data_IF_490986267091
#
_entry.id   IF_490986267091
#
_cell.length_a   1.000
_cell.length_b   1.000
_cell.length_c   1.000
_cell.angle_alpha   90.00
_cell.angle_beta   90.00
_cell.angle_gamma   90.00
#
_symmetry.space_group_name_H-M   'P 1'
#
loop_
_entity.id
_entity.type
_entity.pdbx_description
1 polymer ?
#
# COMPACT_ATOMS: atom_id res chain seq x y z
N UNK A 1 -51.72 60.83 1.79
CA UNK A 1 -50.67 60.06 0.99
C UNK A 1 -49.83 59.33 1.36
N UNK A 2 -49.92 58.11 0.01
CA UNK A 2 -49.32 56.66 0.81
C UNK A 2 -47.89 56.79 0.61
N UNK A 3 -46.73 56.40 1.65
CA UNK A 3 -45.25 55.88 1.84
C UNK A 3 -45.10 54.81 0.79
N UNK A 4 -44.18 54.85 0.14
CA UNK A 4 -43.29 54.02 -0.76
C UNK A 4 -42.29 53.40 0.02
N UNK A 5 -42.08 52.02 0.58
CA UNK A 5 -40.84 51.46 0.75
C UNK A 5 -40.67 51.10 -0.06
N UNK A 6 -39.16 51.21 -1.14
CA UNK A 6 -38.88 50.09 -1.56
C UNK A 6 -37.89 48.66 -1.45
N UNK A 7 -37.93 47.78 -1.23
CA UNK A 7 -37.50 46.28 -0.59
C UNK A 7 -36.74 46.22 -1.91
N UNK A 8 -35.76 46.12 -1.47
CA UNK A 8 -34.43 45.84 -2.22
C UNK A 8 -33.96 44.07 -2.00
N UNK A 9 -34.81 42.74 -2.94
CA UNK A 9 -34.49 41.75 -3.05
C UNK A 9 -33.05 41.62 -3.30
N UNK A 10 -32.12 41.38 -2.22
CA UNK A 10 -30.68 40.31 -2.33
C UNK A 10 -30.85 38.72 -2.79
N UNK A 11 -30.69 38.16 -4.09
CA UNK A 11 -30.73 36.96 -4.37
C UNK A 11 -29.33 36.13 -4.55
N UNK A 12 -28.98 35.60 -3.09
CA UNK A 12 -27.90 34.53 -2.73
C UNK A 12 -28.17 33.76 -3.77
N UNK A 13 -27.07 33.72 -4.70
CA UNK A 13 -26.80 32.65 -5.71
C UNK A 13 -26.12 31.11 -4.60
N UNK A 14 -26.85 31.03 -4.42
CA UNK A 14 -25.98 29.56 -4.05
C UNK A 14 -25.83 28.20 -5.35
N UNK A 15 -24.12 28.31 -5.45
CA UNK A 15 -23.74 27.32 -6.48
C UNK A 15 -24.10 26.27 -5.82
N UNK A 16 -24.83 25.41 -6.17
CA UNK A 16 -24.46 23.76 -5.56
C UNK A 16 -23.65 23.49 -6.63
N UNK A 17 -22.24 23.32 -6.07
CA UNK A 17 -21.82 22.65 -6.58
C UNK A 17 -21.74 20.70 -6.87
N UNK A 18 -22.54 20.41 -7.71
CA UNK A 18 -21.96 19.00 -7.42
C UNK A 18 -21.30 18.50 -8.66
N UNK A 19 -20.72 17.84 -7.19
CA UNK A 19 -19.55 17.25 -7.32
C UNK A 19 -19.99 15.88 -8.26
N UNK A 20 -20.08 15.82 -9.55
CA UNK A 20 -20.48 14.43 -9.78
C UNK A 20 -18.89 14.16 -10.22
N UNK A 21 -18.32 13.25 -9.53
CA UNK A 21 -16.89 12.27 -9.73
C UNK A 21 -17.19 11.59 -11.36
N UNK A 22 -16.60 12.60 -12.25
CA UNK A 22 -17.41 11.65 -13.73
C UNK A 22 -16.08 10.67 -13.91
N UNK A 23 -16.54 9.74 -13.58
CA UNK A 23 -15.61 8.60 -14.17
C UNK A 23 -14.71 8.80 -15.10
N UNK A 24 -13.19 8.31 -14.73
CA UNK A 24 -11.92 8.75 -16.22
C UNK A 24 -12.51 8.37 -17.35
N UNK A 25 -12.92 7.41 -17.19
CA UNK A 25 -13.25 6.46 -18.66
C UNK A 25 -15.03 6.51 -18.36
N UNK A 26 -16.02 6.46 -19.77
CA UNK A 26 -17.36 6.16 -19.74
C UNK A 26 -17.46 4.63 -19.48
N UNK A 27 -16.36 3.59 -19.67
CA UNK A 27 -17.06 2.29 -20.13
C UNK A 27 -16.31 1.36 -18.83
N UNK A 28 -16.02 2.14 -17.92
CA UNK A 28 -15.03 1.77 -16.72
C UNK A 28 -15.97 1.26 -15.72
N UNK A 29 -16.65 0.52 -14.95
CA UNK A 29 -17.90 0.25 -14.22
C UNK A 29 -17.44 0.82 -12.87
N UNK A 30 -18.02 1.00 -12.11
CA UNK A 30 -17.98 1.73 -10.63
C UNK A 30 -17.33 0.68 -9.73
N UNK A 31 -16.97 -0.52 -9.93
CA UNK A 31 -15.65 -1.05 -9.20
C UNK A 31 -14.78 -1.27 -9.59
N UNK A 32 -14.04 -0.49 -10.61
CA UNK A 32 -12.77 -0.66 -10.87
C UNK A 32 -12.47 1.03 -11.36
N UNK A 33 -13.52 1.85 -11.35
CA UNK A 33 -13.56 2.88 -11.12
C UNK A 33 -12.22 3.99 -10.68
N UNK A 34 -11.99 3.45 -9.10
CA UNK A 34 -11.34 3.81 -8.56
C UNK A 34 -9.55 3.41 -8.62
N UNK A 35 -9.94 2.44 -9.02
CA UNK A 35 -8.35 2.22 -9.51
C UNK A 35 -8.07 2.19 -10.69
N UNK A 36 -8.85 2.62 -12.05
CA UNK A 36 -8.24 3.03 -13.63
C UNK A 36 -8.38 4.73 -13.13
N UNK A 37 -8.87 5.55 -12.39
CA UNK A 37 -8.47 6.85 -12.29
C UNK A 37 -7.20 6.93 -11.65
N UNK A 38 -7.17 6.58 -10.66
CA UNK A 38 -5.64 6.63 -9.94
C UNK A 38 -4.27 6.39 -10.37
N UNK A 39 -4.78 5.00 -11.70
CA UNK A 39 -3.46 4.80 -12.54
C UNK A 39 -3.54 5.56 -14.20
N UNK A 40 -4.77 6.51 -14.03
CA UNK A 40 -4.25 7.61 -14.97
C UNK A 40 -3.69 8.59 -14.70
N UNK A 41 -4.41 9.31 -13.44
CA UNK A 41 -3.58 10.20 -12.66
C UNK A 41 -2.15 10.04 -12.94
N UNK A 42 -1.78 8.89 -12.17
CA UNK A 42 -0.29 8.65 -12.54
C UNK A 42 0.23 8.33 -13.41
N UNK A 43 -0.44 8.25 -14.62
CA UNK A 43 -0.05 8.15 -15.98
C UNK A 43 0.80 6.64 -16.57
N UNK A 44 -0.05 5.40 -15.19
CA UNK A 44 0.20 4.43 -15.92
C UNK A 44 -0.40 3.90 -16.44
N UNK A 45 -1.69 4.01 -16.73
CA UNK A 45 -2.90 3.63 -17.96
C UNK A 45 -3.30 4.67 -18.54
N UNK A 46 -3.54 4.57 -19.76
CA UNK A 46 -4.45 5.91 -20.55
C UNK A 46 -5.29 4.59 -21.42
N UNK A 47 -6.13 5.86 -22.00
CA UNK A 47 -7.60 5.33 -22.70
C UNK A 47 -6.95 4.66 -24.04
N UNK A 48 -7.67 3.75 -25.00
CA UNK A 48 -7.91 4.02 -26.20
C UNK A 48 -8.06 5.32 -26.79
N UNK A 49 -8.61 6.20 -26.18
CA UNK A 49 -8.62 7.53 -26.80
C UNK A 49 -9.45 8.29 -25.61
N UNK A 50 -9.69 9.27 -25.39
CA UNK A 50 -10.16 10.18 -24.42
C UNK A 50 -10.96 9.65 -23.70
N UNK A 51 -12.28 8.77 -23.66
CA UNK A 51 -13.47 8.19 -23.33
C UNK A 51 -13.25 6.86 -23.12
N UNK A 52 -12.90 6.01 -23.85
CA UNK A 52 -12.70 4.43 -23.47
C UNK A 52 -11.73 3.92 -23.05
N UNK A 53 -11.80 2.76 -22.17
CA UNK A 53 -10.62 2.54 -21.69
C UNK A 53 -10.32 1.00 -22.16
N UNK A 54 -11.32 0.07 -21.97
CA UNK A 54 -11.95 -1.45 -22.82
C UNK A 54 -11.49 -1.89 -21.44
N UNK A 55 -12.17 -2.12 -20.76
CA UNK A 55 -11.69 -2.60 -19.03
C UNK A 55 -11.61 -4.46 -19.56
N UNK A 56 -12.41 -5.04 -20.20
CA UNK A 56 -13.07 -6.05 -20.43
C UNK A 56 -12.60 -6.49 -21.53
N UNK A 57 -11.63 -5.79 -22.42
CA UNK A 57 -10.36 -5.93 -23.30
C UNK A 57 -9.38 -6.91 -22.59
N UNK A 58 -9.01 -7.93 -23.59
CA UNK A 58 -7.80 -8.41 -23.51
C UNK A 58 -6.63 -7.88 -23.89
N UNK A 59 -5.37 -7.67 -22.36
CA UNK A 59 -4.49 -7.31 -21.87
C UNK A 59 -3.01 -7.87 -22.74
N UNK A 60 -2.11 -7.56 -23.24
CA UNK A 60 -0.69 -8.31 -23.90
C UNK A 60 -0.03 -8.28 -22.77
N UNK A 61 1.15 -9.48 -23.07
CA UNK A 61 2.35 -9.47 -22.22
C UNK A 61 2.90 -7.72 -21.74
N UNK A 62 3.45 -7.36 -23.14
CA UNK A 62 4.19 -5.93 -23.69
C UNK A 62 3.16 -4.86 -22.46
N UNK A 63 2.04 -4.88 -22.47
CA UNK A 63 0.89 -3.87 -21.35
C UNK A 63 0.91 -4.30 -20.61
N UNK A 64 0.70 -5.68 -20.24
CA UNK A 64 1.17 -6.00 -18.76
C UNK A 64 2.16 -5.03 -17.82
N UNK A 65 3.32 -5.37 -18.51
CA UNK A 65 4.78 -5.32 -17.71
C UNK A 65 4.92 -3.97 -17.96
N UNK A 66 4.31 -3.03 -18.50
CA UNK A 66 4.61 -2.13 -18.93
C UNK A 66 3.96 -1.52 -17.87
N UNK A 67 2.81 -1.68 -17.45
CA UNK A 67 1.56 -1.66 -16.34
C UNK A 67 2.24 -1.95 -14.73
N UNK A 68 2.95 -2.40 -15.09
CA UNK A 68 3.33 -3.04 -13.56
C UNK A 68 4.60 -2.11 -13.42
N UNK A 69 5.67 -2.20 -14.25
CA UNK A 69 6.54 -1.07 -14.34
C UNK A 69 6.83 0.20 -13.97
N UNK A 70 5.74 0.92 -14.16
CA UNK A 70 4.78 2.19 -14.01
C UNK A 70 4.27 2.24 -12.84
N UNK A 71 3.38 1.33 -12.45
CA UNK A 71 2.40 1.60 -11.42
C UNK A 71 3.32 1.46 -10.08
N UNK A 72 4.33 0.51 -10.19
CA UNK A 72 4.92 0.55 -8.77
C UNK A 72 6.34 1.03 -9.17
N UNK A 73 6.71 2.05 -10.15
CA UNK A 73 7.68 2.79 -10.03
C UNK A 73 8.87 2.22 -9.91
N UNK A 74 9.04 0.90 -10.76
CA UNK A 74 10.29 -0.02 -10.90
C UNK A 74 11.31 0.96 -11.79
N UNK A 75 12.62 1.37 -11.38
CA UNK A 75 13.61 1.70 -12.36
C UNK A 75 14.85 1.03 -11.87
N UNK A 76 15.43 1.58 -13.00
CA UNK A 76 17.36 1.11 -12.58
C UNK A 76 18.45 2.66 -12.25
N UNK A 77 18.02 3.09 -11.70
CA UNK A 77 18.59 4.43 -10.45
C UNK A 77 19.66 4.28 -9.84
N UNK A 78 19.55 2.52 -9.19
CA UNK A 78 20.51 2.35 -8.19
C UNK A 78 21.73 1.62 -8.95
N UNK A 79 21.79 1.67 -10.29
CA UNK A 79 22.22 0.46 -10.76
C UNK A 79 23.45 1.43 -11.68
N UNK A 80 24.50 0.85 -12.03
CA UNK A 80 25.81 1.54 -12.78
C UNK A 80 25.93 0.42 -14.10
N UNK A 81 25.65 0.55 -15.19
CA UNK A 81 26.06 -0.18 -16.62
C UNK A 81 27.08 0.48 -17.30
N UNK A 82 27.84 -0.06 -17.83
CA UNK A 82 28.92 0.40 -18.44
C UNK A 82 28.94 0.60 -19.44
N UNK A 83 27.73 -0.09 -20.42
CA UNK A 83 27.28 -0.10 -21.74
C UNK A 83 25.49 0.08 -21.06
N UNK A 84 24.75 1.08 -21.95
CA UNK A 84 22.93 1.06 -21.60
C UNK A 84 22.67 -0.14 -22.66
N UNK A 85 22.09 -1.19 -21.60
CA UNK A 85 21.43 -2.53 -21.64
C UNK A 85 20.30 -2.40 -23.01
N UNK A 86 20.13 -3.19 -23.67
CA UNK A 86 19.50 -3.42 -24.50
C UNK A 86 18.19 -4.46 -24.60
N UNK A 87 17.03 -4.35 -24.79
CA UNK A 87 16.17 -5.70 -24.43
C UNK A 87 16.61 -6.65 -25.45
N UNK A 88 16.89 -6.44 -26.81
CA UNK A 88 17.80 -7.51 -26.81
C UNK A 88 19.13 -8.75 -26.61
N UNK A 89 19.13 -8.07 -25.36
CA UNK A 89 20.54 -8.66 -24.85
C UNK A 89 19.81 -9.58 -23.93
N UNK A 90 18.35 -9.65 -23.53
CA UNK A 90 17.88 -10.67 -22.31
C UNK A 90 16.55 -11.32 -22.83
N UNK A 91 16.03 -10.77 -24.21
CA UNK A 91 14.84 -11.35 -24.97
C UNK A 91 14.79 -11.47 -26.54
N UNK A 92 14.67 -12.60 -27.09
CA UNK A 92 14.86 -12.65 -28.88
C UNK A 92 13.52 -11.87 -29.14
N UNK A 93 12.62 -11.77 -28.54
CA UNK A 93 11.57 -11.14 -29.49
C UNK A 93 10.84 -9.92 -29.12
N UNK A 94 11.49 -8.49 -28.13
CA UNK A 94 11.42 -7.48 -28.21
C UNK A 94 12.81 -6.86 -28.71
N UNK A 95 12.18 -6.05 -29.91
CA UNK A 95 12.62 -5.11 -30.26
C UNK A 95 13.34 -4.03 -29.51
N UNK A 96 14.62 -3.42 -29.83
CA UNK A 96 15.17 -2.55 -28.77
C UNK A 96 14.62 -1.07 -29.20
N UNK A 97 13.50 -0.84 -30.08
CA UNK A 97 12.72 0.39 -30.36
C UNK A 97 11.56 0.11 -30.27
N UNK A 98 11.30 -1.25 -30.04
CA UNK A 98 9.70 -0.98 -29.61
C UNK A 98 9.35 -0.34 -27.86
N UNK A 99 8.09 0.29 -28.06
CA UNK A 99 7.50 1.33 -27.02
C UNK A 99 7.75 0.61 -25.83
N UNK A 100 7.37 -0.76 -25.63
CA UNK A 100 7.71 -1.49 -24.38
C UNK A 100 9.21 -1.88 -24.15
N UNK A 101 10.28 -2.01 -25.09
CA UNK A 101 11.08 -2.58 -25.11
C UNK A 101 11.86 -1.67 -23.54
N UNK A 102 12.12 -0.52 -23.15
CA UNK A 102 12.15 -0.01 -21.50
C UNK A 102 12.23 -0.28 -20.32
N UNK A 103 10.28 -0.83 -20.42
CA UNK A 103 9.89 -1.71 -19.52
C UNK A 103 10.30 -2.84 -19.51
N UNK A 104 11.11 -3.90 -20.36
CA UNK A 104 11.23 -4.83 -20.18
C UNK A 104 12.67 -4.69 -20.14
N UNK A 105 13.74 -4.05 -20.31
CA UNK A 105 14.78 -4.20 -19.72
C UNK A 105 14.66 -3.46 -18.00
N UNK A 106 13.88 -2.64 -17.58
CA UNK A 106 13.37 -2.53 -16.20
C UNK A 106 12.91 -3.66 -15.64
N UNK A 107 12.24 -4.37 -16.47
CA UNK A 107 11.76 -5.84 -15.32
C UNK A 107 12.71 -6.56 -14.94
N UNK A 108 13.76 -6.78 -16.46
CA UNK A 108 14.62 -7.72 -16.14
C UNK A 108 15.49 -7.72 -15.18
N UNK A 109 16.17 -6.43 -14.70
CA UNK A 109 16.82 -5.91 -13.66
C UNK A 109 16.21 -5.52 -12.73
N UNK A 110 15.00 -5.51 -12.35
CA UNK A 110 14.32 -5.73 -11.17
C UNK A 110 13.88 -7.10 -10.61
N UNK A 111 14.51 -8.30 -11.62
CA UNK A 111 14.49 -9.55 -11.82
C UNK A 111 13.01 -10.32 -11.85
N UNK A 112 12.15 -10.01 -12.30
CA UNK A 112 10.94 -10.12 -12.91
C UNK A 112 11.62 -11.19 -13.81
N UNK A 113 10.77 -12.37 -13.91
CA UNK A 113 10.93 -13.75 -14.56
C UNK A 113 10.07 -13.89 -15.55
N UNK A 114 10.65 -13.10 -16.74
CA UNK A 114 10.16 -13.14 -17.54
C UNK A 114 11.00 -13.68 -18.96
N UNK A 115 10.27 -15.08 -19.24
CA UNK A 115 11.06 -16.43 -20.59
C UNK A 115 11.75 -15.17 -21.41
N UNK A 116 12.77 -15.57 -21.97
CA UNK A 116 13.84 -15.01 -23.10
C UNK A 116 13.37 -15.29 -24.53
N UNK A 117 12.09 -16.04 -25.28
CA UNK A 117 11.56 -16.43 -25.93
C UNK A 117 9.68 -15.44 -25.62
N UNK A 118 9.30 -14.82 -24.71
CA UNK A 118 8.39 -13.96 -24.56
C UNK A 118 7.90 -13.96 -25.79
N UNK A 119 6.57 -13.81 -26.16
CA UNK A 119 5.62 -13.19 -27.13
C UNK A 119 4.99 -12.08 -26.71
N UNK A 120 5.59 -10.72 -26.51
CA UNK A 120 5.02 -9.31 -26.32
C UNK A 120 3.42 -8.58 -26.61
N UNK A 121 3.10 -9.76 -27.84
CA UNK A 121 1.75 -9.55 -28.40
C UNK A 121 0.68 -10.34 -27.75
N UNK A 122 1.64 -11.67 -27.34
CA UNK A 122 0.49 -12.50 -26.30
C UNK A 122 -0.48 -12.12 -25.54
N UNK A 123 -1.36 -12.53 -25.14
CA UNK A 123 -2.39 -12.17 -23.98
C UNK A 123 -1.88 -13.14 -22.79
N UNK A 124 -1.74 -12.08 -21.62
CA UNK A 124 -0.89 -12.76 -20.70
C UNK A 124 -2.43 -13.29 -19.69
N UNK A 125 -1.87 -14.48 -19.30
CA UNK A 125 -2.71 -15.76 -18.31
C UNK A 125 -2.87 -14.56 -16.90
N UNK A 126 -3.93 -14.95 -16.03
CA UNK A 126 -3.87 -14.65 -14.43
C UNK A 126 -2.80 -14.98 -13.97
N UNK A 127 -1.81 -16.55 -13.73
CA UNK A 127 -0.65 -16.61 -13.38
C UNK A 127 0.32 -15.99 -13.69
N UNK A 128 0.63 -15.83 -14.99
CA UNK A 128 2.16 -15.18 -15.30
C UNK A 128 1.91 -13.54 -14.71
N UNK A 129 0.74 -12.76 -14.85
CA UNK A 129 0.51 -11.23 -14.13
C UNK A 129 0.68 -11.20 -12.76
N UNK A 130 0.47 -12.22 -12.09
CA UNK A 130 0.14 -12.43 -10.72
C UNK A 130 1.54 -12.88 -10.19
N UNK A 131 2.58 -13.63 -10.76
CA UNK A 131 3.74 -13.92 -10.17
C UNK A 131 4.82 -12.54 -10.76
N UNK A 132 4.41 -12.22 -11.82
CA UNK A 132 5.69 -10.70 -12.05
C UNK A 132 4.93 -9.55 -11.16
N UNK A 133 3.38 -9.56 -10.54
CA UNK A 133 3.22 -8.59 -9.84
C UNK A 133 3.91 -8.81 -8.63
N UNK A 134 3.80 -9.66 -8.11
CA UNK A 134 4.12 -10.10 -6.45
C UNK A 134 5.45 -10.19 -6.58
N UNK A 135 6.80 -10.51 -7.43
CA UNK A 135 7.99 -10.59 -7.51
C UNK A 135 8.36 -8.65 -7.77
N UNK A 136 7.34 -8.01 -8.72
CA UNK A 136 7.77 -6.62 -8.81
C UNK A 136 7.23 -5.73 -7.25
N UNK A 137 6.38 -6.00 -6.49
CA UNK A 137 5.93 -5.33 -5.39
C UNK A 137 6.98 -6.11 -4.34
N UNK A 138 7.57 -6.79 -3.91
CA UNK A 138 8.56 -7.51 -3.09
C UNK A 138 9.50 -6.59 -3.49
N UNK A 139 10.00 -6.38 -4.45
CA UNK A 139 10.84 -5.76 -4.78
C UNK A 139 11.43 -3.55 -4.26
N UNK A 140 10.13 -3.55 -4.21
CA UNK A 140 10.20 -2.77 -3.78
C UNK A 140 9.58 -2.32 -2.27
N UNK A 141 9.03 -3.25 -1.68
CA UNK A 141 9.06 -3.22 0.22
C UNK A 141 9.26 -4.96 0.63
N UNK A 142 9.26 -5.14 1.85
CA UNK A 142 9.24 -6.35 2.88
C UNK A 142 8.06 -6.22 3.17
N UNK A 143 7.33 -7.50 2.55
CA UNK A 143 5.57 -7.62 3.31
C UNK A 143 5.99 -9.05 3.80
N UNK A 144 6.15 -8.86 5.27
CA UNK A 144 5.78 -9.84 6.11
C UNK A 144 4.59 -10.98 6.36
N UNK A 145 4.58 -11.72 6.55
CA UNK A 145 3.62 -12.74 6.09
C UNK A 145 3.14 -13.88 7.40
N UNK A 146 2.11 -14.15 7.63
CA UNK A 146 2.30 -15.15 8.97
C UNK A 146 2.33 -16.13 7.72
N UNK A 147 2.54 -17.35 8.62
CA UNK A 147 2.48 -18.70 8.17
C UNK A 147 1.06 -19.42 7.80
N UNK A 148 0.25 -18.47 6.61
CA UNK A 148 -0.82 -18.67 6.51
C UNK A 148 -0.94 -19.42 5.01
N UNK A 149 -1.68 -20.71 4.71
CA UNK A 149 -2.10 -21.33 3.49
C UNK A 149 -3.33 -21.18 3.66
N UNK A 150 -3.53 -20.48 1.67
CA UNK A 150 -5.12 -20.12 1.36
C UNK A 150 -5.18 -21.52 -0.02
N UNK A 151 -6.34 -22.58 0.42
CA UNK A 151 -6.57 -23.60 -0.16
C UNK A 151 -7.02 -23.06 -1.66
N UNK A 152 -6.00 -23.48 -2.70
CA UNK A 152 -6.94 -22.95 -4.20
C UNK A 152 -6.96 -24.26 -4.76
N UNK A 153 -8.64 -24.20 -5.22
CA UNK A 153 -9.27 -25.89 -5.46
C UNK A 153 -8.42 -26.20 -6.83
N UNK A 154 -8.53 -24.93 -7.78
CA UNK A 154 -7.78 -25.66 -9.17
C UNK A 154 -6.48 -25.60 -9.08
N UNK A 155 -5.22 -25.77 -7.71
CA UNK A 155 -3.99 -25.28 -7.72
C UNK A 155 -3.22 -26.55 -8.42
N UNK A 156 -3.63 -27.42 -8.51
CA UNK A 156 -2.72 -28.56 -9.94
C UNK A 156 -2.94 -27.68 -11.53
N UNK A 157 -3.33 -26.56 -11.63
CA UNK A 157 -3.54 -25.94 -12.80
C UNK A 157 -2.37 -25.28 -12.74
N UNK A 158 -1.72 -24.85 -11.64
CA UNK A 158 -1.08 -23.65 -11.57
C UNK A 158 0.41 -24.08 -11.66
N UNK A 159 1.31 -23.31 -12.83
CA UNK A 159 2.51 -23.72 -13.12
C UNK A 159 3.39 -23.60 -11.84
N UNK A 160 4.05 -24.67 -11.62
CA UNK A 160 5.17 -25.00 -10.10
C UNK A 160 5.45 -23.83 -9.55
N UNK A 161 6.49 -23.07 -10.20
CA UNK A 161 7.23 -22.10 -10.00
C UNK A 161 6.33 -20.61 -9.95
N UNK A 162 4.84 -20.76 -10.00
CA UNK A 162 4.32 -19.48 -9.49
C UNK A 162 3.32 -19.88 -8.70
N UNK A 163 3.32 -21.21 -7.71
CA UNK A 163 2.21 -21.29 -6.63
C UNK A 163 2.78 -20.44 -5.41
N UNK A 164 4.28 -20.31 -5.09
CA UNK A 164 4.39 -19.33 -4.10
C UNK A 164 3.87 -18.00 -4.42
N UNK A 165 4.28 -17.27 -5.41
CA UNK A 165 4.06 -16.19 -5.71
C UNK A 165 2.56 -16.07 -5.86
N UNK A 166 1.29 -16.47 -6.60
CA UNK A 166 -0.10 -16.71 -5.95
C UNK A 166 -0.41 -17.13 -5.12
N UNK A 167 -0.02 -17.73 -4.15
CA UNK A 167 -0.27 -17.78 -2.90
C UNK A 167 0.08 -16.10 -2.02
N UNK A 168 0.81 -15.60 -2.21
CA UNK A 168 1.37 -14.44 -1.63
C UNK A 168 0.59 -13.36 -2.33
N UNK A 169 -0.17 -13.05 -3.29
CA UNK A 169 -0.79 -12.30 -4.09
C UNK A 169 -2.12 -12.58 -3.70
N UNK A 170 -2.75 -13.10 -3.65
CA UNK A 170 -4.09 -13.66 -2.10
C UNK A 170 -4.13 -12.80 -0.86
N UNK A 171 -2.64 -13.63 -0.33
CA UNK A 171 -2.59 -13.22 0.89
C UNK A 171 -2.68 -11.71 1.27
N UNK A 172 -2.01 -10.79 0.11
CA UNK A 172 -1.71 -9.68 0.27
C UNK A 172 -2.85 -8.81 0.08
N UNK A 173 -3.66 -9.91 -0.68
CA UNK A 173 -5.61 -9.56 -1.16
C UNK A 173 -5.59 -8.43 -2.11
N UNK A 174 -4.60 -9.05 -2.78
CA UNK A 174 -4.34 -8.37 -4.43
C UNK A 174 -5.73 -8.58 -5.43
N UNK A 175 -5.28 -10.20 -5.54
CA UNK A 175 -6.50 -11.13 -6.21
C UNK A 175 -7.25 -11.64 -5.11
N UNK A 176 -8.22 -12.77 -5.62
CA UNK A 176 -9.43 -13.03 -4.50
C UNK A 176 -9.77 -14.15 -5.36
N UNK A 177 -9.90 -15.65 -4.98
CA UNK A 177 -10.96 -16.48 -5.38
C UNK A 177 -12.50 -16.66 -5.49
N UNK A 178 -13.14 -17.48 -6.76
CA UNK A 178 -14.16 -16.96 -6.97
C UNK A 178 -15.24 -17.58 -6.11
N UNK A 179 -16.12 -17.42 -5.93
CA UNK A 179 -17.18 -18.36 -5.14
C UNK A 179 -16.90 -19.93 -4.83
N UNK A 180 -16.35 -20.70 -5.86
CA UNK A 180 -16.09 -21.82 -5.57
C UNK A 180 -14.77 -21.89 -5.12
N UNK A 181 -13.70 -21.25 -4.27
CA UNK A 181 -12.49 -21.41 -4.37
C UNK A 181 -11.39 -22.01 -5.52
N UNK A 182 -11.98 -21.07 -6.40
CA UNK A 182 -10.74 -21.34 -7.95
C UNK A 182 -10.47 -20.13 -8.15
N UNK A 183 -8.92 -20.09 -8.65
CA UNK A 183 -8.08 -18.77 -8.72
C UNK A 183 -8.08 -19.20 -10.36
N UNK A 184 -8.20 -19.52 -11.06
CA UNK A 184 -8.49 -20.18 -12.65
C UNK A 184 -6.84 -19.37 -13.68
N UNK A 185 -5.67 -20.18 -12.83
CA UNK A 185 -4.55 -19.57 -13.36
C UNK A 185 -3.70 -19.66 -14.98
N UNK A 186 -4.78 -20.34 -15.54
CA UNK A 186 -4.42 -20.13 -17.55
C UNK A 186 -5.43 -19.46 -17.82
N UNK A 187 -6.60 -18.81 -17.14
CA UNK A 187 -7.28 -17.93 -17.92
C UNK A 187 -6.62 -16.82 -18.62
N UNK A 188 -7.23 -16.14 -19.40
CA UNK A 188 -6.86 -15.05 -19.54
C UNK A 188 -7.06 -13.56 -18.71
N UNK A 189 -5.89 -12.79 -18.88
CA UNK A 189 -6.79 -11.45 -17.90
C UNK A 189 -7.16 -10.16 -18.53
N UNK A 190 -8.22 -9.63 -18.32
CA UNK A 190 -8.26 -8.01 -18.79
C UNK A 190 -7.61 -7.08 -18.19
N UNK A 191 -7.98 -5.86 -19.24
CA UNK A 191 -6.98 -5.04 -19.08
C UNK A 191 -7.87 -4.40 -17.26
N UNK A 192 -9.10 -4.47 -17.39
CA UNK A 192 -9.41 -3.89 -16.02
C UNK A 192 -9.00 -4.37 -15.15
N UNK A 193 -8.65 -5.89 -14.73
CA UNK A 193 -8.87 -6.93 -13.94
C UNK A 193 -6.97 -6.17 -13.41
N UNK A 194 -5.97 -6.45 -14.87
CA UNK A 194 -4.96 -6.36 -14.67
C UNK A 194 -4.59 -4.58 -13.68
N UNK A 195 -5.39 -3.71 -14.08
CA UNK A 195 -5.68 -2.42 -13.58
C UNK A 195 -5.55 -2.33 -12.10
N UNK A 196 -7.17 -3.05 -11.63
CA UNK A 196 -7.27 -3.34 -10.28
C UNK A 196 -6.14 -4.52 -10.07
N UNK A 197 -5.37 -5.02 -10.48
CA UNK A 197 -4.71 -5.52 -9.31
C UNK A 197 -3.18 -4.80 -8.87
N UNK A 198 -2.77 -4.27 -9.84
CA UNK A 198 -1.91 -3.15 -9.92
C UNK A 198 -2.20 -2.05 -8.76
N UNK A 199 -3.51 -1.68 -9.34
CA UNK A 199 -3.68 -0.48 -7.85
C UNK A 199 -4.12 -1.22 -6.41
N UNK A 200 -4.24 -2.12 -6.19
CA UNK A 200 -4.12 -2.50 -4.97
C UNK A 200 -2.58 -2.96 -4.47
N UNK A 201 -1.62 -3.66 -5.62
CA UNK A 201 -0.40 -3.37 -5.34
C UNK A 201 -0.28 -2.44 -4.67
N UNK A 202 -0.13 -1.57 -5.58
CA UNK A 202 0.36 0.31 -5.57
C UNK A 202 -0.48 0.49 -3.83
N UNK A 203 -1.52 0.42 -3.42
CA UNK A 203 -1.96 0.60 -2.09
C UNK A 203 -1.56 -0.07 -1.48
N UNK A 204 -1.23 -1.60 -1.90
CA UNK A 204 -0.18 -2.48 -0.82
C UNK A 204 1.43 -1.78 -0.33
N UNK A 205 1.81 -1.12 -1.37
CA UNK A 205 2.70 -0.76 -1.04
C UNK A 205 2.90 0.97 -0.45
N UNK A 206 1.89 1.58 -0.73
CA UNK A 206 1.34 2.67 0.03
C UNK A 206 1.28 2.58 1.57
N UNK A 207 0.67 1.41 1.86
CA UNK A 207 0.35 1.06 3.12
C UNK A 207 1.64 0.60 3.81
N UNK A 208 2.83 0.34 3.15
CA UNK A 208 4.12 -0.39 3.23
C UNK A 208 4.82 0.65 3.23
N UNK A 209 4.80 2.24 2.97
CA UNK A 209 5.66 2.93 2.50
C UNK A 209 5.06 3.71 4.20
N UNK A 210 4.07 3.62 4.96
CA UNK A 210 4.64 3.72 6.12
C UNK A 210 5.30 1.96 6.60
N UNK A 211 6.56 2.38 6.18
CA UNK A 211 7.30 1.15 7.45
C UNK A 211 6.54 0.97 8.54
N UNK A 212 5.30 -0.26 8.52
CA UNK A 212 5.53 -0.16 10.46
C UNK A 212 6.84 0.59 11.05
N UNK A 213 6.19 1.75 11.57
CA UNK A 213 7.77 2.26 12.29
C UNK A 213 7.29 1.26 13.17
N UNK A 214 9.17 0.64 13.64
CA UNK A 214 9.06 -0.48 14.09
C UNK A 214 8.17 -0.89 15.20
N UNK A 215 6.72 -1.37 15.66
CA UNK A 215 6.08 -1.70 16.28
C UNK A 215 6.79 -0.81 17.77
N UNK A 216 6.86 0.78 17.92
CA UNK A 216 7.59 1.05 18.71
C UNK A 216 7.31 1.08 20.13
N UNK A 217 8.44 -0.56 20.05
CA UNK A 217 7.92 -1.19 21.46
C UNK A 217 8.43 -0.10 22.54
N UNK A 218 7.48 0.56 23.41
CA UNK A 218 7.63 1.02 24.92
C UNK A 218 7.51 0.19 25.55
N UNK A 219 9.03 0.28 26.38
CA UNK A 219 9.00 -0.84 27.61
C UNK A 219 8.48 -0.53 28.59
N UNK A 220 7.87 -1.73 28.94
CA UNK A 220 7.27 -0.85 30.29
C UNK A 220 8.02 -1.88 31.69
N UNK A 221 8.22 -1.00 32.52
CA UNK A 221 9.07 -1.32 33.79
C UNK A 221 8.16 -0.95 35.20
N UNK A 222 8.03 -2.10 35.92
CA UNK A 222 7.32 -2.21 37.26
C UNK A 222 7.98 -2.03 38.58
N UNK A 223 8.31 -0.77 39.27
CA UNK A 223 9.04 -0.80 40.25
C UNK A 223 8.29 -0.93 41.47
N UNK A 224 8.52 -1.89 42.28
CA UNK A 224 7.60 -1.90 44.03
C UNK A 224 8.53 -0.27 44.37
N UNK A 225 7.57 0.34 44.69
CA UNK A 225 8.07 1.67 45.77
C UNK A 225 7.22 1.58 47.12
N UNK A 226 6.30 0.81 47.57
CA UNK A 226 5.58 0.60 48.90
C UNK A 226 5.18 -1.04 48.80
N UNK A 227 4.42 -1.19 49.64
CA UNK A 227 3.79 -2.64 49.93
C UNK A 227 1.81 -2.31 49.00
N UNK A 228 1.67 -0.54 48.84
CA UNK A 228 0.66 -0.14 48.59
C UNK A 228 0.61 0.49 46.86
N UNK A 229 2.12 0.61 46.19
CA UNK A 229 1.96 1.29 45.47
C UNK A 229 3.18 1.25 44.71
N UNK A 230 3.23 0.62 43.44
CA UNK A 230 4.07 0.12 41.91
C UNK A 230 4.26 1.51 41.35
N UNK A 231 5.95 2.04 41.14
CA UNK A 231 5.77 3.21 39.66
C UNK A 231 6.05 2.56 38.46
N UNK A 232 5.08 3.17 37.12
CA UNK A 232 5.44 2.58 36.04
C UNK A 232 5.92 3.31 35.09
N UNK A 233 7.18 2.82 34.69
CA UNK A 233 8.02 3.30 33.70
C UNK A 233 7.75 3.12 32.53
N UNK A 234 7.10 3.91 31.31
CA UNK A 234 7.06 3.60 29.88
C UNK A 234 8.44 4.69 29.49
N UNK A 235 8.88 3.63 28.74
CA UNK A 235 10.56 4.39 28.15
C UNK A 235 10.49 3.72 26.09
N UNK A 236 10.65 5.02 25.56
CA UNK A 236 10.86 4.89 24.21
C UNK A 236 12.06 4.33 23.99
N UNK A 237 12.92 4.50 24.76
CA UNK A 237 14.44 4.29 24.46
C UNK A 237 15.00 5.44 24.06
N UNK A 238 16.47 5.32 23.97
CA UNK A 238 17.54 6.87 23.46
C UNK A 238 17.14 7.02 21.92
N UNK A 239 17.24 8.35 21.64
CA UNK A 239 16.51 9.13 20.33
C UNK A 239 17.46 9.53 20.21
N UNK A 240 17.13 10.42 18.46
CA UNK A 240 18.73 10.88 18.13
C UNK A 240 18.23 13.13 18.72
N UNK A 241 17.43 12.69 19.17
CA UNK A 241 16.83 14.41 19.97
C UNK A 241 15.48 14.79 20.57
N UNK A 242 15.72 15.82 21.56
CA UNK A 242 14.40 16.03 22.47
C UNK A 242 12.72 15.82 21.85
N UNK A 243 12.71 16.05 20.45
CA UNK A 243 11.69 16.19 19.43
C UNK A 243 10.59 14.77 19.76
N UNK A 244 11.30 13.65 20.29
CA UNK A 244 10.69 12.64 20.28
C UNK A 244 10.34 12.70 21.74
N UNK A 245 8.73 11.90 21.84
CA UNK A 245 8.25 11.70 23.41
C UNK A 245 7.17 11.02 23.37
N UNK A 246 7.37 10.78 24.49
CA UNK A 246 6.17 9.74 25.28
C UNK A 246 5.25 10.46 26.54
N UNK A 247 4.00 10.26 26.28
CA UNK A 247 2.52 10.78 27.41
C UNK A 247 2.22 9.94 27.93
N UNK A 248 1.99 9.89 29.41
CA UNK A 248 0.79 9.36 29.74
C UNK A 248 -0.64 9.99 29.63
N UNK A 249 -1.69 9.47 28.93
CA UNK A 249 -2.99 10.25 28.77
C UNK A 249 -4.12 9.82 29.37
N UNK A 250 -4.02 8.95 30.05
CA UNK A 250 -4.72 8.22 31.36
C UNK A 250 -4.61 7.02 31.51
N UNK A 251 -5.48 6.29 33.07
CA UNK A 251 -5.36 5.17 33.27
C UNK A 251 -6.87 4.81 33.37
N UNK A 252 -6.99 3.59 32.75
CA UNK A 252 -8.39 2.24 32.89
C UNK A 252 -8.02 1.89 34.18
N UNK A 253 -8.66 1.61 35.32
CA UNK A 253 -9.09 0.33 36.08
C UNK A 253 -9.86 -0.31 35.40
N UNK A 254 -10.09 -1.75 35.42
CA UNK A 254 -10.99 -2.84 34.90
C UNK A 254 -11.12 -3.75 35.92
N UNK A 255 -12.53 -4.30 35.73
CA UNK A 255 -12.94 -5.31 37.05
C UNK A 255 -12.37 -6.18 37.54
N UNK A 256 -11.44 -6.85 36.34
CA UNK A 256 -10.91 -8.10 36.39
C UNK A 256 -9.10 -8.09 36.87
N UNK A 257 -9.08 -6.35 37.76
CA UNK A 257 -7.91 -6.42 38.50
C UNK A 257 -6.51 -5.68 37.50
N UNK A 258 -7.21 -5.13 36.35
CA UNK A 258 -5.99 -4.93 35.45
C UNK A 258 -5.83 -3.26 35.51
N UNK A 259 -4.65 -2.99 35.57
CA UNK A 259 -4.83 -0.92 35.54
C UNK A 259 -4.34 -0.73 33.79
N UNK A 260 -5.04 -0.54 33.19
CA UNK A 260 -4.49 0.29 31.69
C UNK A 260 -3.93 1.23 31.57
N UNK A 261 -2.70 1.28 31.52
CA UNK A 261 -1.91 2.94 30.82
C UNK A 261 -1.93 3.23 30.07
N UNK A 262 -2.69 3.96 29.59
CA UNK A 262 -2.73 4.58 27.73
C UNK A 262 -1.93 5.83 27.95
N UNK A 263 -1.14 5.78 26.78
CA UNK A 263 -0.19 6.36 26.32
C UNK A 263 -0.45 6.91 25.18
N UNK A 264 0.73 8.65 24.65
CA UNK A 264 0.56 8.62 22.86
C UNK A 264 2.21 8.96 22.84
N UNK A 265 2.42 8.73 21.79
CA UNK A 265 3.89 9.10 21.17
C UNK A 265 3.58 10.97 20.60
N UNK A 266 5.45 11.38 20.70
CA UNK A 266 5.42 12.25 19.71
C UNK A 266 6.52 12.20 18.97
N UNK A 267 6.57 12.85 17.96
CA UNK A 267 7.88 12.69 16.60
C UNK A 267 7.98 14.30 17.13
N UNK A 268 9.45 14.60 16.45
CA UNK A 268 9.80 16.14 15.77
C UNK A 268 9.28 16.14 15.05
N UNK A 269 8.44 17.59 15.08
CA UNK A 269 7.91 18.50 14.01
C UNK A 269 9.01 18.79 12.87
N UNK A 270 8.36 18.84 11.42
CA UNK A 270 9.65 19.01 10.71
C UNK A 270 9.78 20.75 10.38
N UNK A 271 9.13 21.55 11.24
CA UNK A 271 9.54 23.57 11.39
C UNK A 271 9.84 23.36 12.58
N UNK A 272 10.74 22.70 13.40
CA UNK A 272 10.77 22.72 14.73
C UNK A 272 12.21 22.72 14.58
N UNK A 273 13.39 23.66 15.34
CA UNK A 273 14.82 23.09 14.95
C UNK A 273 15.23 22.25 16.74
N UNK A 274 15.54 20.90 16.48
CA UNK A 274 16.13 20.13 17.56
C UNK A 274 17.22 19.81 17.69
N UNK A 275 18.59 19.73 18.68
CA UNK A 275 19.78 20.07 18.61
C UNK A 275 19.97 18.17 18.51
N UNK A 276 20.88 17.92 17.93
CA UNK A 276 21.42 16.36 17.59
C UNK A 276 22.22 15.88 18.68
N UNK A 277 21.33 15.92 19.71
CA UNK A 277 21.46 14.98 20.98
C UNK A 277 20.91 13.85 21.48
N UNK A 278 22.00 12.53 21.71
CA UNK A 278 21.13 11.82 22.47
C UNK A 278 20.26 11.28 23.43
N UNK A 279 18.99 11.62 23.71
CA UNK A 279 17.73 12.03 24.41
C UNK A 279 16.79 10.41 24.72
N UNK A 280 16.81 9.83 26.07
CA UNK A 280 15.71 8.93 26.68
C UNK A 280 14.35 9.44 26.74
N UNK A 281 13.86 8.87 25.45
CA UNK A 281 12.23 9.56 26.28
C UNK A 281 11.65 8.58 26.72
N UNK A 282 11.17 9.31 28.25
CA UNK A 282 10.29 8.14 28.96
C UNK A 282 9.49 8.99 29.88
N UNK A 283 8.70 8.84 30.63
CA UNK A 283 7.60 8.94 31.45
C UNK A 283 7.10 7.93 32.86
N UNK A 284 6.25 8.33 33.34
CA UNK A 284 6.12 7.54 34.57
C UNK A 284 4.85 8.22 35.18
N UNK A 285 4.00 6.93 35.93
CA UNK A 285 3.33 7.12 36.45
C UNK A 285 3.20 6.05 37.80
N UNK A 286 2.27 5.97 38.45
CA UNK A 286 1.89 5.14 39.52
C UNK A 286 0.45 4.34 39.97
N UNK A 287 0.58 2.73 39.96
CA UNK A 287 -0.58 2.43 40.47
C UNK A 287 -0.40 1.29 41.42
N UNK A 288 -1.74 1.14 41.95
CA UNK A 288 -1.49 0.37 43.55
C UNK A 288 -0.85 -0.96 42.81
N UNK A 289 -0.78 -1.29 43.76
CA UNK A 289 0.29 -2.57 43.86
C UNK A 289 -0.92 -4.24 44.01
N UNK A 290 -1.99 -3.59 43.63
CA UNK A 290 -2.93 -4.63 43.55
C UNK A 290 -3.56 -4.92 42.11
N UNK A 291 -2.75 -4.12 41.49
CA UNK A 291 -3.73 -3.91 40.17
C UNK A 291 -2.20 -4.29 39.00
N UNK A 292 -2.57 -5.58 38.08
CA UNK A 292 -2.04 -5.75 37.15
C UNK A 292 -1.77 -4.64 36.02
N UNK A 293 -0.70 -4.39 35.60
CA UNK A 293 -0.12 -3.09 34.75
C UNK A 293 -0.13 -3.74 33.24
N UNK A 294 -1.17 -3.15 32.55
CA UNK A 294 -0.49 -3.31 31.10
C UNK A 294 -1.11 -1.95 30.04
N UNK A 295 -0.37 -1.53 29.27
CA UNK A 295 -0.47 -0.59 28.44
C UNK A 295 -0.75 -0.78 27.23
N UNK A 296 -1.63 0.67 26.11
CA UNK A 296 -2.07 0.64 25.07
C UNK A 296 -1.97 2.14 24.43
N UNK A 297 -1.62 2.06 23.23
CA UNK A 297 -1.39 3.38 22.45
C UNK A 297 -2.68 4.61 22.65
N UNK A 298 -3.02 5.52 22.79
CA UNK A 298 -4.10 6.01 22.47
C UNK A 298 -4.57 6.31 21.14
N UNK A 299 -5.98 5.29 20.77
CA UNK A 299 -6.27 5.99 19.50
C UNK A 299 -6.53 6.94 18.97
N UNK A 300 -6.22 6.58 17.73
CA UNK A 300 -6.17 8.20 16.72
C UNK A 300 -7.65 9.11 17.40
N UNK A 301 -7.82 9.67 17.65
CA UNK A 301 -9.04 10.94 17.98
C UNK A 301 -9.16 11.48 16.35
N UNK A 302 -10.19 10.14 15.68
CA UNK A 302 -11.09 10.82 14.67
C UNK A 302 -11.15 12.10 13.96
#
# INVERSE_FOLDING_TARGET
>A
MKKIATITAATLLISSLSFSSAFAFSDVDAAQSEAVSALKDRGVVSGIDNEHFVPKGKISYAQSVQMIVKGLNLNLDTLRFVKQPLASDSYSNVPNDAWYANAFIIAHYNGLEIPKDVNPNAVITREQFGDLLVRALEKKGNFPLIKMFIQVKDEEQITPGYQGSLQRLLLYKIAALDSNGNFYPKSELTRGEAASWVYKAMRKLDGNTALPAPVEQVAVTVEKVNDNVNKVTLTRGEKPNAGYGIAITGIRFEQDGRAVVTYTLRDPKPDEMYADVITEAKTVTYVSANYKVETEPAGDAK
#
